data_IF_859291147957
#
_entry.id   IF_859291147957
#
_cell.length_a   1.000
_cell.length_b   1.000
_cell.length_c   1.000
_cell.angle_alpha   90.00
_cell.angle_beta   90.00
_cell.angle_gamma   90.00
#
_symmetry.space_group_name_H-M   'P 1'
#
loop_
_entity.id
_entity.type
_entity.pdbx_description
1 polymer ?
#
# COMPACT_ATOMS: atom_id res chain seq x y z
N UNK A 1 -16.60 -19.05 20.53
CA UNK A 1 -16.71 -20.13 19.37
C UNK A 1 -15.97 -20.24 17.82
N UNK A 2 -15.01 -19.37 17.79
CA UNK A 2 -14.88 -18.55 16.59
C UNK A 2 -13.58 -19.78 15.99
N UNK A 3 -12.58 -20.45 16.35
CA UNK A 3 -12.13 -21.04 16.41
C UNK A 3 -12.37 -22.66 15.48
N UNK A 4 -13.75 -22.91 15.84
CA UNK A 4 -13.68 -24.55 15.68
C UNK A 4 -14.12 -24.43 14.79
N UNK A 5 -13.92 -23.76 13.73
CA UNK A 5 -14.66 -23.99 12.07
C UNK A 5 -12.78 -23.91 11.05
N UNK A 6 -12.70 -22.86 11.61
CA UNK A 6 -11.53 -21.94 11.40
C UNK A 6 -10.31 -23.32 11.05
N UNK A 7 -9.80 -23.26 12.19
CA UNK A 7 -8.89 -24.81 11.95
C UNK A 7 -9.00 -25.64 10.39
N UNK A 8 -9.84 -26.18 10.32
CA UNK A 8 -9.91 -27.44 8.90
C UNK A 8 -9.91 -27.23 7.97
N UNK A 9 -9.84 -25.92 7.12
CA UNK A 9 -9.47 -25.55 5.93
C UNK A 9 -8.22 -24.16 6.08
N UNK A 10 -8.16 -23.70 7.46
CA UNK A 10 -7.31 -22.02 7.29
C UNK A 10 -5.89 -22.49 8.71
N UNK A 11 -5.92 -23.54 9.02
CA UNK A 11 -4.83 -23.61 10.06
C UNK A 11 -3.29 -23.87 10.03
N UNK A 12 -3.73 -24.08 8.65
CA UNK A 12 -2.19 -24.40 7.95
C UNK A 12 -1.60 -23.19 7.43
N UNK A 13 -2.22 -22.15 7.08
CA UNK A 13 -2.10 -21.21 6.27
C UNK A 13 -1.42 -20.35 7.51
N UNK A 14 -2.80 -20.21 8.50
CA UNK A 14 -2.14 -19.43 10.02
C UNK A 14 -1.22 -18.92 10.76
N UNK A 15 -0.51 -20.73 10.80
CA UNK A 15 0.47 -21.01 11.26
C UNK A 15 1.61 -20.52 10.22
N UNK A 16 1.73 -20.85 8.96
CA UNK A 16 2.33 -20.03 8.19
C UNK A 16 2.91 -18.70 7.79
N UNK A 17 2.06 -17.96 8.08
CA UNK A 17 2.03 -16.47 7.86
C UNK A 17 2.35 -16.07 9.38
N UNK A 18 2.10 -16.76 10.11
CA UNK A 18 2.63 -16.64 11.47
C UNK A 18 4.48 -16.45 11.86
N UNK A 19 4.53 -17.73 11.33
CA UNK A 19 5.68 -18.15 11.07
C UNK A 19 6.77 -17.08 10.19
N UNK A 20 6.03 -16.72 9.38
CA UNK A 20 6.79 -15.44 8.53
C UNK A 20 6.64 -14.21 8.99
N UNK A 21 5.65 -14.21 9.69
CA UNK A 21 5.81 -12.42 10.75
C UNK A 21 7.31 -12.75 11.63
N UNK A 22 7.43 -13.79 11.94
CA UNK A 22 8.55 -13.98 12.98
C UNK A 22 10.17 -13.87 12.48
N UNK A 23 10.07 -13.58 10.75
CA UNK A 23 11.36 -13.45 10.12
C UNK A 23 11.18 -12.14 9.39
N UNK A 24 10.17 -10.93 10.07
CA UNK A 24 10.55 -9.76 10.05
C UNK A 24 11.46 -9.01 11.18
N UNK A 25 12.27 -8.09 10.35
CA UNK A 25 13.53 -7.48 11.14
C UNK A 25 13.19 -6.93 12.39
N UNK A 26 13.85 -6.99 13.32
CA UNK A 26 13.41 -6.61 14.83
C UNK A 26 14.44 -5.05 14.54
N UNK A 27 13.72 -3.94 15.50
CA UNK A 27 14.42 -2.80 16.01
C UNK A 27 16.36 -3.47 16.00
N UNK A 28 17.16 -4.47 16.74
CA UNK A 28 17.93 -4.81 16.80
C UNK A 28 18.61 -5.03 15.37
N UNK A 29 18.03 -5.90 14.82
CA UNK A 29 18.38 -5.90 13.01
C UNK A 29 18.79 -4.91 12.34
N UNK A 30 17.68 -3.71 12.71
CA UNK A 30 18.02 -2.51 11.63
C UNK A 30 19.16 -1.49 12.26
N UNK A 31 19.53 -1.77 13.74
CA UNK A 31 20.43 -0.81 14.63
C UNK A 31 22.27 -1.60 13.09
N UNK A 32 22.29 -2.66 13.18
CA UNK A 32 23.12 -3.71 12.57
C UNK A 32 23.18 -2.69 11.54
N UNK A 33 22.60 -2.81 10.41
CA UNK A 33 22.13 -2.59 9.36
C UNK A 33 22.39 -1.44 9.01
N UNK A 34 21.99 -0.04 9.60
CA UNK A 34 22.71 1.57 9.72
C UNK A 34 23.88 1.36 9.64
N UNK A 35 24.77 0.26 10.45
CA UNK A 35 25.65 0.38 10.40
C UNK A 35 27.01 -0.44 9.24
N UNK A 36 26.67 -0.77 8.79
CA UNK A 36 27.04 -1.09 6.68
C UNK A 36 27.76 0.29 6.06
N UNK A 37 28.46 0.05 5.88
CA UNK A 37 29.31 0.77 4.88
C UNK A 37 29.14 0.25 3.24
N UNK A 38 28.72 -0.61 2.92
CA UNK A 38 29.04 -1.59 1.67
C UNK A 38 27.16 -1.81 1.49
N UNK A 39 27.05 -2.32 0.65
CA UNK A 39 25.83 -2.98 -0.07
C UNK A 39 26.25 -4.61 0.27
N UNK A 40 27.01 -4.75 -0.22
CA UNK A 40 27.66 -6.08 0.14
C UNK A 40 27.71 -6.55 1.96
N UNK A 41 28.08 -5.58 2.36
CA UNK A 41 27.81 -5.59 4.05
C UNK A 41 26.39 -5.72 4.45
N UNK A 42 25.76 -5.01 3.72
CA UNK A 42 24.40 -5.27 4.35
C UNK A 42 23.29 -6.41 3.58
N UNK A 43 23.88 -6.53 2.35
CA UNK A 43 23.45 -8.24 2.13
C UNK A 43 23.92 -9.28 2.88
N UNK A 44 25.28 -9.03 3.54
CA UNK A 44 25.31 -10.31 4.27
C UNK A 44 24.82 -10.28 5.78
N UNK A 45 24.69 -8.99 5.67
CA UNK A 45 23.52 -8.85 7.05
C UNK A 45 22.20 -9.39 6.99
N UNK A 46 21.48 -8.90 5.68
CA UNK A 46 20.16 -9.28 5.40
C UNK A 46 20.14 -11.58 5.37
N UNK A 47 21.60 -11.94 5.29
CA UNK A 47 21.69 -13.45 4.95
C UNK A 47 20.47 -14.23 5.53
N UNK A 48 20.26 -14.21 6.92
CA UNK A 48 19.50 -14.99 7.92
C UNK A 48 17.80 -14.75 7.52
N UNK A 49 17.50 -14.01 7.29
CA UNK A 49 16.03 -13.57 6.71
C UNK A 49 16.26 -13.58 4.75
N UNK A 50 17.26 -13.16 4.10
CA UNK A 50 16.81 -13.22 2.35
C UNK A 50 17.81 -14.08 1.60
N UNK A 51 18.87 -14.61 2.67
CA UNK A 51 20.18 -15.45 2.44
C UNK A 51 19.97 -16.22 0.60
N UNK A 52 18.73 -17.37 0.53
CA UNK A 52 18.39 -17.82 -0.17
C UNK A 52 17.98 -17.14 -1.81
N UNK A 53 17.80 -15.83 -1.46
CA UNK A 53 17.02 -15.26 -2.57
C UNK A 53 18.59 -13.67 -2.98
N UNK A 54 19.04 -13.49 -1.63
CA UNK A 54 20.02 -12.82 -2.20
C UNK A 54 21.16 -13.82 -2.59
N UNK A 55 21.61 -14.76 -2.51
CA UNK A 55 22.81 -15.24 -3.04
C UNK A 55 23.03 -15.17 -4.19
N UNK A 56 22.21 -15.34 -5.62
CA UNK A 56 22.29 -14.98 -6.52
C UNK A 56 22.54 -13.49 -7.15
N UNK A 57 22.67 -12.85 -6.59
CA UNK A 57 23.23 -11.19 -6.98
C UNK A 57 24.44 -10.84 -6.84
N UNK A 58 25.03 -10.60 -8.08
CA UNK A 58 26.98 -9.93 -8.08
C UNK A 58 26.92 -9.69 -6.75
N UNK A 59 28.63 -9.23 -6.45
CA UNK A 59 29.19 -8.39 -5.69
C UNK A 59 28.76 -6.91 -5.90
N UNK A 60 28.46 -6.14 -5.05
CA UNK A 60 28.09 -4.70 -5.36
C UNK A 60 26.96 -4.12 -5.87
N UNK A 61 25.75 -5.35 -5.60
CA UNK A 61 24.34 -4.75 -6.70
C UNK A 61 24.03 -3.28 -6.45
N UNK A 62 22.71 -2.91 -7.50
CA UNK A 62 22.30 -1.92 -7.55
C UNK A 62 21.14 -1.99 -5.90
N UNK A 63 20.90 -0.87 -5.27
CA UNK A 63 19.91 -0.52 -4.20
C UNK A 63 18.67 -0.98 -5.16
N UNK A 64 18.82 -0.82 -6.49
CA UNK A 64 17.15 -1.30 -7.19
C UNK A 64 17.26 -2.86 -7.30
N UNK A 65 18.24 -3.42 -7.31
CA UNK A 65 18.65 -5.45 -7.46
C UNK A 65 18.28 -5.92 -6.12
N UNK A 66 18.52 -5.04 -5.45
CA UNK A 66 18.41 -5.57 -3.49
C UNK A 66 16.90 -5.33 -3.55
N UNK A 67 16.46 -4.21 -3.66
CA UNK A 67 14.82 -4.32 -3.50
C UNK A 67 13.93 -5.09 -4.57
N UNK A 68 14.38 -5.71 -5.38
CA UNK A 68 13.79 -6.47 -6.49
C UNK A 68 13.85 -7.73 -5.74
N UNK A 69 14.78 -8.11 -5.10
CA UNK A 69 15.12 -9.19 -5.16
C UNK A 69 14.35 -9.63 -3.09
N UNK A 70 14.27 -8.65 -2.88
CA UNK A 70 14.05 -9.03 -1.25
C UNK A 70 12.29 -8.68 -1.73
N UNK A 71 11.69 -7.88 -2.96
CA UNK A 71 10.07 -7.98 -3.49
C UNK A 71 9.79 -9.60 -3.95
N UNK A 72 10.42 -9.69 -4.43
CA UNK A 72 10.54 -11.21 -5.27
C UNK A 72 10.31 -12.62 -4.41
N UNK A 73 11.36 -12.35 -3.03
CA UNK A 73 11.05 -13.25 -1.76
C UNK A 73 9.01 -13.02 -1.38
N UNK A 74 8.54 -12.27 -1.32
CA UNK A 74 7.29 -11.75 -0.43
C UNK A 74 6.82 -12.43 -1.51
N UNK A 75 6.64 -11.97 -2.66
CA UNK A 75 5.87 -12.74 -4.05
C UNK A 75 5.51 -13.68 -4.21
N UNK A 76 6.83 -14.79 -3.88
CA UNK A 76 7.38 -16.41 -3.85
C UNK A 76 6.24 -16.68 -2.04
N UNK A 77 6.76 -16.19 -1.02
CA UNK A 77 5.68 -16.58 0.01
C UNK A 77 4.08 -16.21 0.02
N UNK A 78 3.69 -15.02 -0.57
CA UNK A 78 2.42 -15.10 -1.01
C UNK A 78 1.64 -15.92 -1.46
N UNK A 79 2.32 -16.18 -3.13
CA UNK A 79 2.17 -17.21 -4.38
C UNK A 79 1.69 -18.66 -3.38
N UNK A 80 3.14 -18.85 -2.70
CA UNK A 80 2.59 -20.00 -1.73
C UNK A 80 1.71 -20.26 -1.10
N UNK A 81 1.15 -19.03 0.06
CA UNK A 81 0.08 -19.18 0.93
C UNK A 81 -1.06 -19.10 0.05
N UNK A 82 -1.21 -18.25 -0.98
CA UNK A 82 -2.52 -18.23 -1.92
C UNK A 82 -2.65 -19.77 -2.84
N UNK A 83 -1.61 -20.08 -2.88
CA UNK A 83 -2.07 -22.12 -3.60
C UNK A 83 -2.10 -22.75 -2.73
N UNK A 84 -2.07 -22.37 -1.38
CA UNK A 84 -2.86 -23.17 -0.18
C UNK A 84 -3.75 -23.35 0.59
N UNK A 85 -4.47 -21.90 -0.28
CA UNK A 85 -5.78 -21.07 0.43
C UNK A 85 -7.03 -21.71 -0.33
N UNK A 86 -7.91 -21.76 0.08
CA UNK A 86 -9.42 -22.82 -0.78
C UNK A 86 -10.66 -22.00 -0.31
N UNK A 87 -11.79 -21.82 -0.77
CA UNK A 87 -13.01 -20.56 -0.43
C UNK A 87 -12.47 -19.36 0.01
N UNK A 88 -13.12 -19.00 0.87
CA UNK A 88 -13.08 -17.30 1.54
C UNK A 88 -11.83 -17.32 1.41
N UNK A 89 -10.86 -17.91 1.89
CA UNK A 89 -10.00 -17.38 2.09
C UNK A 89 -8.72 -16.86 0.73
N UNK A 90 -8.94 -17.52 0.25
CA UNK A 90 -8.75 -17.45 -2.00
C UNK A 90 -9.18 -16.59 -2.18
N UNK A 91 -10.73 -16.05 -1.82
CA UNK A 91 -10.88 -14.96 -2.42
C UNK A 91 -10.68 -13.33 -1.63
N UNK A 92 -10.88 -13.53 -0.26
CA UNK A 92 -9.70 -12.89 0.18
C UNK A 92 -8.09 -12.56 -0.04
N UNK A 93 -7.48 -12.94 -0.62
CA UNK A 93 -6.02 -13.08 -0.94
C UNK A 93 -6.21 -12.28 -2.46
N UNK A 94 -7.41 -12.69 -3.24
CA UNK A 94 -7.34 -12.31 -4.93
C UNK A 94 -7.90 -10.71 -4.33
N UNK A 95 -8.64 -10.45 -3.07
CA UNK A 95 -8.95 -9.24 -3.54
C UNK A 95 -7.27 -8.50 -3.08
N UNK A 96 -6.86 -8.96 -2.14
CA UNK A 96 -5.35 -8.16 -1.95
C UNK A 96 -4.29 -8.33 -2.99
N UNK A 97 -4.64 -8.86 -3.88
CA UNK A 97 -4.41 -8.41 -5.22
C UNK A 97 -4.78 -7.46 -5.86
N UNK A 98 -5.82 -7.35 -6.00
CA UNK A 98 -7.05 -6.10 -6.61
C UNK A 98 -6.42 -4.76 -6.91
N UNK A 99 -5.54 -4.13 -5.75
CA UNK A 99 -4.56 -3.05 -5.25
C UNK A 99 -3.63 -2.69 -6.06
N UNK A 100 -2.77 -4.14 -6.18
CA UNK A 100 -1.99 -3.99 -7.40
C UNK A 100 -1.94 -3.95 -8.75
N UNK A 101 -2.94 -4.94 -9.20
CA UNK A 101 -3.38 -4.61 -10.65
C UNK A 101 -4.34 -3.59 -11.14
N UNK A 102 -4.98 -2.35 -10.18
CA UNK A 102 -5.12 -1.30 -10.54
C UNK A 102 -4.00 -0.59 -10.61
N UNK A 103 -2.90 -0.61 -9.50
CA UNK A 103 -1.63 0.24 -10.17
C UNK A 103 -1.46 0.11 -11.55
N UNK A 104 -1.05 -1.23 -11.48
CA UNK A 104 -0.43 -2.36 -12.83
C UNK A 104 -1.18 -1.90 -14.25
N UNK A 105 -2.49 -1.44 -14.26
CA UNK A 105 -2.99 -1.05 -14.85
C UNK A 105 -2.88 0.66 -15.02
N UNK A 106 -3.03 1.14 -14.17
CA UNK A 106 -3.37 2.68 -14.15
C UNK A 106 -1.29 2.86 -15.56
N UNK A 107 -0.52 2.17 -14.74
CA UNK A 107 0.73 2.70 -14.91
C UNK A 107 0.51 2.04 -16.77
N UNK A 108 -0.18 1.33 -17.39
CA UNK A 108 0.02 0.11 -18.38
C UNK A 108 -0.93 1.75 -19.33
N UNK A 109 -2.23 1.82 -18.64
CA UNK A 109 -2.58 3.30 -19.43
C UNK A 109 -2.28 4.64 -20.14
N UNK A 110 -0.94 5.00 -18.67
CA UNK A 110 0.04 5.89 -19.06
C UNK A 110 1.18 5.60 -20.30
N UNK A 111 1.53 4.53 -19.75
CA UNK A 111 2.22 3.98 -21.18
C UNK A 111 1.79 4.26 -22.79
N UNK A 112 0.50 3.42 -22.51
CA UNK A 112 0.33 3.94 -23.89
C UNK A 112 -0.42 5.03 -24.43
N UNK A 113 -0.63 5.76 -23.38
CA UNK A 113 -1.31 7.40 -23.86
C UNK A 113 0.55 7.91 -24.46
N UNK A 114 1.07 7.71 -23.64
CA UNK A 114 2.94 8.41 -24.36
C UNK A 114 3.73 7.62 -25.33
N UNK A 115 3.00 6.33 -26.00
CA UNK A 115 3.45 5.72 -27.31
C UNK A 115 4.48 4.76 -26.15
N UNK A 116 5.19 4.39 -25.15
CA UNK A 116 6.00 3.57 -25.01
C UNK A 116 6.32 2.58 -25.06
N UNK A 117 7.05 1.54 -24.96
CA UNK A 117 7.07 0.49 -25.32
C UNK A 117 6.82 -0.73 -24.02
N UNK A 118 5.15 -1.42 -24.20
CA UNK A 118 4.68 -1.80 -23.46
C UNK A 118 5.63 -2.63 -22.68
N UNK A 119 6.63 -3.16 -23.31
CA UNK A 119 7.36 -4.54 -22.61
C UNK A 119 7.84 -4.16 -21.92
N UNK A 120 8.70 -2.90 -21.90
CA UNK A 120 9.75 -2.16 -20.79
C UNK A 120 8.80 -1.58 -19.59
N UNK A 121 7.34 -1.50 -20.01
CA UNK A 121 6.60 -1.32 -18.62
C UNK A 121 6.23 -2.34 -17.93
N UNK A 122 5.98 -3.61 -18.53
CA UNK A 122 6.23 -5.03 -17.62
C UNK A 122 7.06 -5.42 -16.60
N UNK A 123 8.03 -4.98 -17.16
CA UNK A 123 9.05 -5.46 -16.01
C UNK A 123 9.37 -4.00 -14.87
N UNK A 124 8.55 -3.25 -14.96
CA UNK A 124 8.21 -1.69 -13.79
C UNK A 124 6.97 -2.56 -13.27
N UNK A 125 6.11 -3.24 -13.89
CA UNK A 125 4.86 -4.10 -13.15
C UNK A 125 5.24 -4.56 -11.69
N UNK A 126 4.75 -4.69 -10.54
CA UNK A 126 4.44 -5.13 -9.68
C UNK A 126 3.87 -6.62 -10.08
N UNK A 127 4.86 -7.51 -9.17
CA UNK A 127 5.06 -9.09 -9.50
C UNK A 127 3.31 -9.38 -8.93
N UNK A 128 2.52 -8.81 -7.74
CA UNK A 128 1.67 -9.39 -7.13
C UNK A 128 0.43 -9.05 -7.86
N UNK A 129 0.84 -8.33 -8.90
CA UNK A 129 -0.69 -7.57 -9.97
C UNK A 129 -0.43 -8.46 -10.69
N UNK A 130 0.03 -9.29 -11.04
CA UNK A 130 0.32 -9.73 -12.19
C UNK A 130 -0.58 -11.05 -12.48
N UNK A 131 -1.11 -10.77 -14.08
CA UNK A 131 -2.03 -12.28 -14.45
C UNK A 131 -1.82 -12.25 -15.93
N UNK A 132 -2.22 -13.72 -15.68
CA UNK A 132 -1.45 -14.63 -17.16
C UNK A 132 -1.90 -13.60 -18.44
N UNK A 133 -2.88 -13.12 -18.46
CA UNK A 133 -3.28 -12.25 -20.08
C UNK A 133 -2.75 -10.91 -20.11
N UNK A 134 -1.80 -10.35 -19.02
CA UNK A 134 -1.05 -9.09 -18.77
C UNK A 134 -0.03 -8.80 -20.04
N UNK A 135 0.25 -9.59 -20.98
CA UNK A 135 1.24 -9.27 -22.20
C UNK A 135 0.00 -9.18 -23.12
N UNK A 136 -1.59 -9.59 -23.18
CA UNK A 136 -2.19 -9.60 -24.35
C UNK A 136 -2.81 -8.01 -24.33
N UNK A 137 -2.57 -7.26 -23.29
CA UNK A 137 -3.07 -5.50 -22.96
C UNK A 137 -1.81 -4.60 -23.50
N UNK A 138 -0.55 -5.00 -23.78
CA UNK A 138 0.42 -5.12 -24.51
C UNK A 138 0.43 -4.67 -25.76
N UNK A 139 -0.73 -5.42 -26.45
CA UNK A 139 -1.09 -5.44 -27.72
C UNK A 139 -1.65 -4.69 -28.10
N UNK A 140 -2.11 -3.89 -27.21
CA UNK A 140 -3.36 -2.73 -27.28
C UNK A 140 -2.53 -1.59 -28.10
N UNK A 141 -3.40 -0.95 -29.09
CA UNK A 141 -2.66 0.21 -29.90
C UNK A 141 -3.37 1.29 -29.38
N UNK A 142 -4.93 1.10 -28.62
CA UNK A 142 -5.52 2.43 -28.44
C UNK A 142 -6.11 1.99 -27.19
N UNK A 143 -6.47 3.21 -26.14
CA UNK A 143 -7.15 2.95 -25.09
C UNK A 143 -8.38 1.98 -24.96
N UNK A 144 -9.24 2.53 -26.41
CA UNK A 144 -10.37 1.68 -26.52
C UNK A 144 -9.87 -0.02 -26.74
N UNK A 145 -9.16 -0.38 -27.30
CA UNK A 145 -8.59 -2.01 -26.96
C UNK A 145 -8.27 -2.17 -25.80
N UNK A 146 -7.44 -1.30 -25.29
CA UNK A 146 -6.74 -1.78 -23.67
C UNK A 146 -7.96 -1.78 -23.00
N UNK A 147 -9.06 -0.92 -22.88
CA UNK A 147 -10.66 -0.51 -21.79
C UNK A 147 -11.00 -2.46 -22.30
N UNK A 148 -11.09 -2.56 -23.22
CA UNK A 148 -11.81 -3.63 -23.55
C UNK A 148 -10.93 -4.75 -22.76
N UNK A 149 -9.93 -5.23 -23.76
CA UNK A 149 -9.22 -6.36 -23.20
C UNK A 149 -9.10 -6.30 -21.58
N UNK A 150 -9.12 -5.33 -20.65
CA UNK A 150 -8.97 -5.23 -19.39
C UNK A 150 -10.22 -5.24 -18.83
N UNK A 151 -11.56 -5.23 -19.35
CA UNK A 151 -12.63 -5.60 -19.08
C UNK A 151 -13.07 -6.81 -19.43
N UNK A 152 -12.82 -7.57 -20.14
CA UNK A 152 -12.82 -9.14 -20.44
C UNK A 152 -11.64 -9.73 -20.07
N UNK A 153 -10.47 -9.92 -19.64
CA UNK A 153 -9.63 -10.18 -19.02
C UNK A 153 -8.93 -10.42 -17.27
N UNK A 154 -9.65 -9.43 -17.02
CA UNK A 154 -9.51 -8.93 -15.56
C UNK A 154 -10.52 -8.90 -14.66
N UNK A 155 -10.68 -9.25 -13.60
CA UNK A 155 -11.64 -9.06 -12.38
C UNK A 155 -11.99 -7.71 -12.06
N UNK A 156 -11.17 -6.48 -12.53
CA UNK A 156 -11.65 -5.04 -11.94
C UNK A 156 -12.48 -4.86 -13.01
N UNK A 157 -13.30 -5.31 -13.73
CA UNK A 157 -14.08 -5.39 -15.05
C UNK A 157 -15.74 -4.54 -14.78
N UNK A 158 -15.96 -5.00 -13.20
CA UNK A 158 -16.98 -4.69 -12.08
C UNK A 158 -16.36 -3.54 -11.29
N UNK A 159 -15.60 -2.69 -10.99
CA UNK A 159 -15.10 -1.21 -10.92
C UNK A 159 -14.91 -0.69 -12.06
N UNK A 160 -15.12 -0.70 -13.72
CA UNK A 160 -15.29 0.23 -14.42
C UNK A 160 -16.28 0.31 -14.77
N UNK A 161 -17.54 -0.62 -14.89
CA UNK A 161 -18.71 -0.76 -15.16
C UNK A 161 -19.42 0.41 -14.41
N UNK A 162 -19.75 0.87 -15.30
CA UNK A 162 -20.85 2.75 -14.46
C UNK A 162 -19.99 3.67 -13.46
N UNK A 163 -18.47 3.83 -13.76
CA UNK A 163 -17.79 4.70 -13.23
C UNK A 163 -17.22 5.31 -14.20
N UNK A 164 -16.36 4.46 -14.88
CA UNK A 164 -15.29 4.98 -16.14
C UNK A 164 -15.87 4.66 -17.73
N UNK A 165 -15.68 5.52 -18.58
CA UNK A 165 -15.99 5.15 -20.18
C UNK A 165 -14.57 5.52 -21.03
N UNK A 166 -14.27 4.56 -21.81
CA UNK A 166 -13.34 4.71 -23.01
C UNK A 166 -12.54 6.09 -23.49
N UNK A 167 -13.95 6.97 -23.15
CA UNK A 167 -13.37 8.41 -23.33
C UNK A 167 -12.91 9.16 -22.26
N UNK A 168 -13.66 8.84 -21.15
CA UNK A 168 -12.73 9.17 -19.61
C UNK A 168 -11.47 8.53 -19.26
N UNK A 169 -11.16 7.76 -20.06
CA UNK A 169 -9.40 7.42 -19.83
C UNK A 169 -8.58 8.29 -20.70
N UNK A 170 -9.20 9.02 -22.02
CA UNK A 170 -8.30 9.83 -22.49
C UNK A 170 -8.37 11.20 -22.22
N UNK A 171 -9.45 11.51 -21.66
CA UNK A 171 -9.66 13.16 -21.33
C UNK A 171 -9.09 13.59 -19.58
N UNK A 172 -9.36 12.35 -18.77
CA UNK A 172 -9.30 12.94 -17.33
C UNK A 172 -7.79 12.45 -16.98
N UNK A 173 -7.21 12.84 -16.16
CA UNK A 173 -5.98 12.41 -15.51
C UNK A 173 -6.26 11.24 -14.84
N UNK A 174 -4.74 10.52 -15.80
CA UNK A 174 -5.03 8.96 -14.91
C UNK A 174 -4.52 8.76 -13.21
N UNK A 175 -4.47 10.32 -12.75
CA UNK A 175 -4.63 10.16 -11.02
C UNK A 175 -6.17 10.01 -10.53
N UNK A 176 -6.76 10.40 -11.67
CA UNK A 176 -8.29 10.53 -11.20
C UNK A 176 -8.72 9.10 -11.30
N UNK A 177 -8.83 8.61 -12.21
CA UNK A 177 -9.05 7.22 -13.07
C UNK A 177 -8.42 6.10 -11.98
N UNK A 178 -7.04 6.27 -11.54
CA UNK A 178 -6.40 5.25 -10.57
C UNK A 178 -7.73 5.60 -9.17
N UNK A 179 -7.89 6.72 -9.01
CA UNK A 179 -8.76 7.22 -7.33
C UNK A 179 -9.65 6.72 -7.39
N UNK A 180 -10.46 7.21 -8.35
CA UNK A 180 -11.70 5.98 -9.22
C UNK A 180 -12.37 4.24 -8.83
N UNK A 181 -10.91 4.16 -9.52
CA UNK A 181 -10.93 2.59 -9.32
C UNK A 181 -10.50 1.99 -8.11
N UNK A 182 -9.44 2.44 -7.05
CA UNK A 182 -9.29 2.43 -5.84
C UNK A 182 -11.11 2.70 -5.14
N UNK A 183 -11.35 3.65 -4.83
CA UNK A 183 -12.41 3.85 -4.68
C UNK A 183 -13.61 2.74 -4.69
N UNK A 184 -13.78 2.24 -5.25
CA UNK A 184 -14.81 1.41 -6.11
C UNK A 184 -14.25 -0.19 -5.42
N UNK A 185 -13.05 -0.40 -5.50
CA UNK A 185 -12.30 -1.61 -5.09
C UNK A 185 -12.21 -1.45 -3.52
N UNK A 186 -12.31 -0.34 -2.82
CA UNK A 186 -12.01 -0.42 -1.23
C UNK A 186 -13.63 -0.21 -0.84
N UNK A 187 -14.51 -0.09 -1.39
CA UNK A 187 -16.24 -0.21 -1.26
C UNK A 187 -16.44 -1.38 -1.27
N UNK A 188 -16.25 -2.23 -2.60
CA UNK A 188 -16.96 -3.68 -2.14
C UNK A 188 -15.82 -5.01 -1.47
N UNK A 189 -14.46 -4.38 -1.41
CA UNK A 189 -13.64 -5.35 -0.27
C UNK A 189 -14.26 -4.89 1.37
N UNK A 190 -14.81 -3.29 1.80
CA UNK A 190 -15.61 -3.53 2.38
C UNK A 190 -16.97 -4.31 3.12
N UNK A 191 -17.60 -4.02 1.70
CA UNK A 191 -18.98 -4.72 1.76
C UNK A 191 -18.12 -6.31 1.63
N UNK A 192 -17.70 -6.78 0.90
CA UNK A 192 -16.95 -8.42 0.86
C UNK A 192 -16.62 -8.82 2.63
N UNK A 193 -15.78 -7.99 3.05
CA UNK A 193 -15.60 -8.25 4.96
C UNK A 193 -16.59 -8.63 5.71
N UNK A 194 -17.92 -7.31 5.18
CA UNK A 194 -18.93 -7.47 6.25
C UNK A 194 -20.44 -8.04 5.79
N UNK A 195 -20.10 -8.47 4.46
CA UNK A 195 -21.30 -9.46 4.09
C UNK A 195 -20.84 -10.69 4.01
N UNK A 196 -19.92 -11.29 3.78
CA UNK A 196 -19.62 -12.56 3.45
C UNK A 196 -20.42 -13.55 4.75
N UNK A 197 -20.49 -14.19 4.59
CA UNK A 197 -21.25 -15.26 5.53
C UNK A 197 -20.11 -15.99 6.38
N UNK A 198 -19.23 -16.45 6.36
CA UNK A 198 -18.03 -16.83 6.43
C UNK A 198 -17.43 -15.36 7.55
N UNK A 199 -17.42 -13.97 7.17
CA UNK A 199 -16.74 -13.20 7.59
C UNK A 199 -17.22 -12.65 8.40
N UNK A 200 -18.43 -12.31 8.33
CA UNK A 200 -19.71 -11.43 9.44
C UNK A 200 -19.51 -11.89 10.52
N UNK A 201 -19.14 -10.98 11.26
CA UNK A 201 -19.31 -11.07 13.11
C UNK A 201 -17.96 -11.84 14.02
N UNK A 202 -16.71 -12.36 12.91
CA UNK A 202 -15.80 -13.30 12.98
C UNK A 202 -14.98 -11.89 13.40
N UNK A 203 -13.37 -12.24 14.24
CA UNK A 203 -12.79 -11.00 14.22
C UNK A 203 -11.74 -10.30 13.04
N UNK A 204 -11.75 -11.78 12.05
CA UNK A 204 -11.89 -10.84 10.54
C UNK A 204 -11.89 -9.49 10.18
N UNK A 205 -13.54 -9.48 10.43
CA UNK A 205 -14.32 -8.24 9.91
C UNK A 205 -14.19 -6.92 10.97
N UNK A 206 -13.67 -7.31 12.24
CA UNK A 206 -13.45 -6.35 13.23
C UNK A 206 -12.11 -5.53 12.84
N UNK A 207 -11.41 -6.46 12.62
CA UNK A 207 -9.84 -5.90 12.50
C UNK A 207 -9.57 -5.51 10.84
N UNK A 208 -9.90 -6.06 9.90
CA UNK A 208 -9.97 -5.61 8.40
C UNK A 208 -10.90 -4.28 8.37
N UNK A 209 -12.04 -4.16 9.06
CA UNK A 209 -12.70 -2.48 8.75
C UNK A 209 -12.12 -1.82 9.27
N UNK A 210 -11.25 -1.88 10.70
CA UNK A 210 -10.36 -0.57 11.06
C UNK A 210 -9.21 -0.15 10.59
N UNK A 211 -8.91 -1.47 9.66
CA UNK A 211 -7.59 -1.18 8.56
C UNK A 211 -8.19 -0.75 7.61
N UNK A 212 -9.30 -1.22 6.80
CA UNK A 212 -9.68 -0.65 5.39
C UNK A 212 -9.71 0.96 5.84
N UNK A 213 -11.15 1.20 7.30
CA UNK A 213 -11.16 2.37 7.84
C UNK A 213 -10.04 3.46 7.44
N UNK A 214 -9.24 3.00 8.10
CA UNK A 214 -8.16 3.97 8.22
C UNK A 214 -7.48 4.07 6.35
N UNK A 215 -7.18 3.18 5.53
CA UNK A 215 -6.84 3.15 4.06
C UNK A 215 -7.45 4.28 3.28
N UNK A 216 -8.78 4.42 4.07
CA UNK A 216 -9.85 4.97 3.27
C UNK A 216 -9.38 6.35 3.72
N UNK A 217 -9.81 6.74 5.14
CA UNK A 217 -9.56 7.78 5.31
C UNK A 217 -8.33 9.17 5.47
N UNK A 218 -7.24 7.98 5.07
CA UNK A 218 -5.55 8.42 4.36
C UNK A 218 -5.93 8.82 2.98
N UNK A 219 -6.46 8.33 2.13
CA UNK A 219 -6.53 8.28 0.71
C UNK A 219 -7.26 9.89 0.70
N UNK A 220 -8.85 9.82 0.91
CA UNK A 220 -9.46 11.20 1.47
C UNK A 220 -8.32 12.01 1.53
N UNK A 221 -7.92 12.56 2.93
CA UNK A 221 -6.87 13.12 3.70
C UNK A 221 -5.84 13.73 2.19
N UNK A 222 -5.04 12.55 1.45
CA UNK A 222 -4.18 12.53 0.67
C UNK A 222 -4.48 13.20 -0.86
N UNK A 223 -6.30 12.50 -0.93
CA UNK A 223 -6.57 13.30 -2.46
C UNK A 223 -6.61 14.76 -2.37
N UNK A 224 -7.38 14.75 -1.22
CA UNK A 224 -7.66 16.45 -0.50
C UNK A 224 -6.40 17.66 -0.94
N UNK A 225 -5.06 16.72 -0.33
CA UNK A 225 -3.53 17.71 0.14
C UNK A 225 -3.29 17.50 -1.46
N UNK A 226 -3.38 17.24 -2.16
CA UNK A 226 -3.03 16.41 -3.51
C UNK A 226 -3.60 17.34 -4.62
N UNK A 227 -5.17 17.66 -3.84
CA UNK A 227 -5.96 18.89 -5.04
C UNK A 227 -5.07 20.05 -4.81
N UNK A 228 -4.82 20.78 -3.74
CA UNK A 228 -4.91 22.01 -4.28
C UNK A 228 -3.56 22.36 -4.82
N UNK A 229 -3.95 23.66 -5.47
CA UNK A 229 -3.19 24.27 -6.88
C UNK A 229 -3.66 23.01 -8.32
N UNK A 230 -4.56 22.63 -8.30
CA UNK A 230 -5.20 21.78 -9.25
C UNK A 230 -6.40 22.50 -9.74
N UNK A 231 -7.05 22.15 -11.05
CA UNK A 231 -8.01 22.57 -11.39
C UNK A 231 -9.32 21.23 -11.28
N UNK A 232 -9.31 20.80 -10.24
CA UNK A 232 -10.33 20.13 -9.43
C UNK A 232 -10.79 20.53 -9.27
N UNK A 233 -12.49 20.06 -9.15
CA UNK A 233 -13.52 21.07 -8.47
C UNK A 233 -13.67 20.71 -7.48
N UNK A 234 -14.30 21.01 -6.46
CA UNK A 234 -14.89 20.58 -4.96
C UNK A 234 -15.81 19.34 -4.91
N UNK A 235 -16.82 19.26 -6.28
CA UNK A 235 -17.78 18.03 -6.20
C UNK A 235 -17.20 16.76 -7.23
N UNK A 236 -16.15 17.50 -7.52
CA UNK A 236 -15.85 15.73 -7.99
C UNK A 236 -14.58 15.11 -7.22
N UNK A 237 -13.87 16.29 -6.30
CA UNK A 237 -13.44 15.65 -5.19
C UNK A 237 -13.71 14.97 -4.07
N UNK A 238 -15.13 14.91 -4.19
CA UNK A 238 -16.22 14.26 -3.26
C UNK A 238 -16.61 12.87 -3.94
N UNK A 239 -16.51 13.02 -5.03
CA UNK A 239 -16.86 11.49 -5.58
C UNK A 239 -15.44 10.63 -5.86
N UNK A 240 -14.41 11.05 -5.57
CA UNK A 240 -13.26 10.47 -5.37
C UNK A 240 -12.89 9.79 -3.76
N UNK A 241 -13.76 9.92 -2.97
CA UNK A 241 -13.98 9.99 -1.41
C UNK A 241 -14.39 8.30 -1.69
N UNK A 242 -14.09 7.03 -0.92
CA UNK A 242 -14.41 6.07 -0.39
C UNK A 242 -15.63 6.07 0.85
N UNK A 243 -17.39 5.94 0.07
CA UNK A 243 -18.46 6.16 1.10
C UNK A 243 -18.32 5.39 2.49
N UNK A 244 -17.13 5.22 3.00
CA UNK A 244 -16.91 4.81 4.19
C UNK A 244 -15.30 5.10 5.00
N UNK A 245 -15.13 4.77 6.18
CA UNK A 245 -14.32 5.53 7.13
C UNK A 245 -14.65 6.01 8.36
N UNK A 246 -13.74 6.53 9.11
CA UNK A 246 -13.84 7.55 10.53
C UNK A 246 -13.86 8.23 10.03
N UNK A 247 -13.72 9.57 8.68
CA UNK A 247 -14.08 10.80 8.44
C UNK A 247 -15.41 10.60 7.83
N UNK A 248 -15.96 9.46 7.22
CA UNK A 248 -17.44 9.57 6.81
C UNK A 248 -18.84 9.41 7.70
N UNK A 249 -19.73 10.45 7.24
CA UNK A 249 -20.19 11.36 6.04
C UNK A 249 -19.63 12.93 6.33
N UNK A 250 -19.53 12.91 7.94
CA UNK A 250 -19.41 14.84 8.82
C UNK A 250 -18.10 15.51 7.46
N UNK A 251 -16.52 14.37 7.91
CA UNK A 251 -15.03 14.77 7.66
C UNK A 251 -15.02 14.33 6.78
N UNK A 252 -15.09 13.83 5.58
CA UNK A 252 -15.32 13.72 4.22
C UNK A 252 -16.04 15.02 3.69
N UNK A 253 -17.14 14.70 4.20
CA UNK A 253 -17.64 16.55 3.89
C UNK A 253 -16.91 17.70 3.64
N UNK A 254 -16.41 18.02 4.96
CA UNK A 254 -15.71 18.99 5.46
C UNK A 254 -14.26 19.27 4.60
N UNK A 255 -13.67 18.23 4.32
CA UNK A 255 -12.37 18.06 3.33
C UNK A 255 -12.98 18.49 1.79
N UNK A 256 -14.21 17.55 1.28
CA UNK A 256 -14.64 18.24 0.04
C UNK A 256 -14.66 19.98 -0.22
N UNK A 257 -14.61 20.52 0.89
CA UNK A 257 -15.01 22.02 0.84
C UNK A 257 -13.82 22.59 1.31
N UNK A 258 -12.46 21.95 1.77
CA UNK A 258 -10.99 22.59 2.37
C UNK A 258 -10.59 23.32 1.03
N UNK A 259 -10.04 24.39 1.48
CA UNK A 259 -9.26 25.23 0.48
C UNK A 259 -8.00 25.05 0.84
N UNK A 260 -7.07 24.72 1.46
CA UNK A 260 -6.53 24.65 2.52
C UNK A 260 -6.15 23.82 3.46
N UNK A 261 -4.76 23.67 4.01
CA UNK A 261 -4.16 22.62 4.95
C UNK A 261 -4.45 23.03 6.34
N UNK A 262 -5.10 23.95 6.63
CA UNK A 262 -5.61 24.42 7.71
C UNK A 262 -7.42 24.02 7.89
N UNK A 263 -8.22 24.07 6.80
CA UNK A 263 -9.34 23.05 6.82
C UNK A 263 -9.50 21.57 6.63
N UNK A 264 -8.17 21.59 6.27
CA UNK A 264 -8.11 19.64 6.09
C UNK A 264 -7.53 19.20 7.39
N UNK A 265 -6.84 20.12 8.35
CA UNK A 265 -6.80 20.10 9.68
C UNK A 265 -8.06 20.27 10.46
N UNK A 266 -8.75 21.20 10.56
CA UNK A 266 -10.33 21.12 10.77
C UNK A 266 -10.94 20.24 10.57
N UNK A 267 -11.01 19.30 9.52
CA UNK A 267 -12.21 18.34 9.11
C UNK A 267 -12.04 17.03 9.54
N UNK A 268 -10.28 17.28 10.07
CA UNK A 268 -10.20 15.88 10.67
C UNK A 268 -9.98 15.77 12.25
N UNK A 269 -10.12 17.04 12.65
CA UNK A 269 -9.74 17.31 14.51
C UNK A 269 -11.02 16.16 15.19
N UNK A 270 -11.72 16.02 14.61
CA UNK A 270 -13.26 14.70 14.93
C UNK A 270 -12.38 13.42 15.60
N UNK A 271 -10.95 13.45 15.06
CA UNK A 271 -10.53 11.86 15.08
C UNK A 271 -9.24 11.99 15.94
N UNK A 272 -9.28 11.81 17.09
CA UNK A 272 -8.52 12.05 17.95
C UNK A 272 -7.01 11.76 16.73
N UNK A 273 -6.58 10.51 16.38
CA UNK A 273 -5.08 9.99 15.91
C UNK A 273 -5.07 10.89 15.21
N UNK A 274 -6.19 11.20 13.57
CA UNK A 274 -5.47 12.39 12.92
C UNK A 274 -5.24 13.77 13.21
N UNK A 275 -5.89 14.12 14.38
CA UNK A 275 -5.50 15.31 14.93
C UNK A 275 -3.85 15.77 15.37
N UNK A 276 -3.55 14.45 16.26
CA UNK A 276 -2.19 14.19 16.80
C UNK A 276 -1.34 14.07 15.33
N UNK A 277 -1.51 13.87 14.47
CA UNK A 277 -0.97 13.74 13.04
C UNK A 277 -0.50 15.16 12.86
N UNK A 278 -1.47 15.59 11.91
CA UNK A 278 -1.68 17.09 12.18
C UNK A 278 -0.67 17.91 13.12
N UNK A 279 -1.04 18.21 14.45
CA UNK A 279 -0.29 18.64 15.01
C UNK A 279 1.22 18.84 15.21
N UNK A 280 1.48 16.97 15.18
CA UNK A 280 2.89 16.52 14.78
C UNK A 280 3.63 17.13 13.86
N UNK A 281 3.15 16.84 13.04
CA UNK A 281 3.64 17.67 11.58
C UNK A 281 3.53 19.32 11.35
N UNK A 282 2.62 19.87 11.97
CA UNK A 282 2.74 21.27 12.21
C UNK A 282 3.75 21.60 12.53
N UNK A 283 4.76 20.77 14.19
CA UNK A 283 5.42 21.25 15.22
C UNK A 283 6.99 20.81 14.27
N UNK A 284 7.07 20.31 13.67
CA UNK A 284 8.20 19.15 12.60
C UNK A 284 8.36 20.56 11.36
N UNK A 285 7.35 21.23 10.91
CA UNK A 285 7.14 22.02 9.70
C UNK A 285 7.45 23.41 10.14
N UNK A 286 7.71 23.97 10.67
CA UNK A 286 8.23 25.26 11.23
C UNK A 286 8.97 26.03 10.27
N UNK A 287 9.35 25.86 8.74
CA UNK A 287 9.52 26.46 7.43
C UNK A 287 9.20 27.57 7.07
N UNK A 288 8.73 28.72 8.22
CA UNK A 288 8.60 29.91 8.37
C UNK A 288 9.97 30.96 7.41
N UNK A 289 9.59 31.54 6.48
CA UNK A 289 10.80 32.25 5.87
C UNK A 289 11.56 33.27 7.33
N UNK A 290 12.83 32.92 7.88
CA UNK A 290 12.92 34.31 9.02
C UNK A 290 13.94 33.27 10.23
N UNK A 291 14.40 31.77 10.21
CA UNK A 291 14.52 31.37 11.97
C UNK A 291 16.43 30.93 11.40
N UNK A 292 17.18 31.43 11.13
CA UNK A 292 18.82 30.88 11.13
C UNK A 292 19.36 30.26 12.27
N UNK A 293 18.58 29.10 12.72
CA UNK A 293 18.98 28.84 13.82
C UNK A 293 18.97 27.52 13.69
N UNK A 294 20.87 26.96 13.97
CA UNK A 294 21.06 25.72 13.52
C UNK A 294 20.64 24.96 15.03
N UNK A 295 19.83 23.91 14.69
CA UNK A 295 19.73 22.43 15.75
C UNK A 295 17.98 21.74 14.86
N UNK A 296 18.75 20.40 14.78
CA UNK A 296 18.05 19.37 14.54
C UNK A 296 16.88 19.11 14.65
N UNK A 297 16.15 19.75 14.03
CA UNK A 297 14.24 19.46 13.76
C UNK A 297 13.96 18.10 12.94
N UNK A 298 14.31 16.92 13.42
CA UNK A 298 13.42 15.76 12.94
C UNK A 298 12.14 15.54 12.61
N UNK A 299 11.65 16.52 12.13
CA UNK A 299 10.05 16.70 11.79
C UNK A 299 9.81 15.48 11.07
N UNK A 300 8.83 14.68 11.57
CA UNK A 300 8.32 13.13 10.70
C UNK A 300 7.09 13.98 10.08
N UNK A 301 7.49 13.60 8.53
CA UNK A 301 6.45 13.76 7.78
C UNK A 301 5.51 13.17 8.30
N UNK A 302 3.53 13.96 7.55
CA UNK A 302 2.76 13.55 7.83
C UNK A 302 2.42 12.03 7.09
N UNK A 303 2.72 11.69 6.06
CA UNK A 303 3.26 10.35 5.65
C UNK A 303 4.08 9.48 6.10
N UNK A 304 5.04 9.69 6.57
CA UNK A 304 5.72 9.00 8.20
C UNK A 304 4.85 8.61 9.21
N UNK A 305 4.20 9.80 9.46
CA UNK A 305 3.00 9.29 10.54
C UNK A 305 1.90 7.67 9.73
N UNK A 306 0.94 8.66 9.01
CA UNK A 306 0.48 7.61 8.32
C UNK A 306 0.90 6.37 8.48
N UNK A 307 2.61 6.02 7.92
CA UNK A 307 2.78 4.59 7.99
C UNK A 307 3.20 4.21 9.18
N UNK A 308 3.60 4.82 10.28
CA UNK A 308 3.60 4.52 11.73
C UNK A 308 2.42 3.59 12.13
N UNK A 309 1.38 4.30 11.63
CA UNK A 309 0.63 4.04 12.34
C UNK A 309 -0.56 2.67 11.22
N UNK A 310 -0.24 2.97 10.45
CA UNK A 310 -0.52 1.29 9.50
C UNK A 310 -0.14 0.58 9.61
N UNK A 311 1.59 0.25 10.41
CA UNK A 311 2.18 -0.32 10.48
C UNK A 311 1.56 -0.92 12.58
N UNK A 312 1.51 0.06 13.02
CA UNK A 312 0.86 -0.13 14.36
C UNK A 312 -0.29 -0.59 14.48
N UNK A 313 -1.66 -0.53 13.62
CA UNK A 313 -2.85 -1.13 13.51
C UNK A 313 -2.17 -2.53 13.01
N UNK A 314 -1.50 -2.94 11.98
CA UNK A 314 -0.99 -3.98 11.08
C UNK A 314 -0.30 -5.05 12.13
N UNK A 315 0.05 -4.06 13.34
CA UNK A 315 0.88 -5.41 13.84
C UNK A 315 -0.15 -5.69 15.22
N UNK A 316 -0.79 -4.41 15.47
CA UNK A 316 -2.18 -5.27 16.23
C UNK A 316 -3.27 -6.40 15.57
N UNK A 317 -3.53 -6.46 14.48
CA UNK A 317 -3.50 -7.61 13.99
C UNK A 317 -3.33 -8.70 14.32
N UNK A 318 -1.94 -8.83 14.45
CA UNK A 318 -1.36 -10.00 14.97
C UNK A 318 -1.75 -10.74 16.27
N UNK A 319 -2.33 -9.75 17.36
CA UNK A 319 -2.67 -9.99 18.89
C UNK A 319 -3.65 -10.93 18.51
N UNK A 320 -4.71 -11.00 17.17
CA UNK A 320 -5.97 -11.72 17.48
C UNK A 320 -5.82 -13.01 16.45
N UNK A 321 -6.75 -14.13 16.99
CA UNK A 321 -6.06 -15.26 16.51
C UNK A 321 -7.53 -16.01 15.60
N UNK A 322 -7.60 -17.26 14.92
CA UNK A 322 -8.24 -17.23 13.65
C UNK A 322 -9.04 -16.32 13.03
N UNK A 323 -8.03 -15.59 12.54
CA UNK A 323 -8.73 -14.48 11.22
C UNK A 323 -7.92 -14.17 10.23
N UNK A 324 -8.32 -14.27 9.25
CA UNK A 324 -7.58 -13.64 7.74
C UNK A 324 -7.02 -12.51 7.31
N UNK A 325 -7.33 -11.68 8.75
CA UNK A 325 -6.61 -10.17 8.92
C UNK A 325 -4.83 -10.11 8.78
N UNK A 326 -4.52 -11.45 9.28
CA UNK A 326 -2.85 -11.44 9.16
C UNK A 326 -2.54 -11.77 8.24
N UNK A 327 -3.25 -11.88 7.23
CA UNK A 327 -2.20 -12.27 5.77
C UNK A 327 -2.23 -11.12 5.02
N UNK A 328 -3.46 -9.22 5.40
CA UNK A 328 -3.55 -8.56 4.60
C UNK A 328 -2.33 -7.75 5.63
N UNK A 329 -1.92 -7.97 7.29
CA UNK A 329 -1.07 -7.41 7.95
C UNK A 329 0.22 -7.63 7.67
N UNK A 330 0.44 -8.97 7.30
CA UNK A 330 1.76 -10.04 7.18
C UNK A 330 2.25 -8.67 5.80
N UNK A 331 1.68 -8.84 4.45
CA UNK A 331 1.76 -8.33 3.29
C UNK A 331 2.64 -7.01 3.46
N UNK A 332 1.30 -5.87 4.15
CA UNK A 332 2.01 -4.30 4.41
C UNK A 332 3.04 -4.51 5.28
N UNK A 333 3.15 -5.05 6.54
CA UNK A 333 4.37 -5.08 7.31
C UNK A 333 5.57 -5.50 6.22
N UNK A 334 5.69 -6.73 5.39
CA UNK A 334 6.86 -6.79 4.50
C UNK A 334 6.83 -5.95 3.47
N UNK A 335 5.98 -4.91 3.06
CA UNK A 335 6.15 -3.73 2.41
C UNK A 335 6.79 -3.10 2.79
N UNK A 336 6.49 -2.43 3.84
CA UNK A 336 7.51 -1.14 4.98
C UNK A 336 8.66 -2.00 4.98
N UNK A 337 8.94 -3.09 5.51
CA UNK A 337 10.83 -3.98 5.13
C UNK A 337 11.08 -3.57 4.09
N UNK A 338 10.30 -3.63 3.01
CA UNK A 338 11.40 -3.37 1.80
C UNK A 338 11.56 -2.20 1.79
N UNK A 339 10.54 -1.54 1.81
CA UNK A 339 10.62 0.24 1.78
C UNK A 339 11.94 0.70 2.75
N UNK A 340 11.97 0.50 4.28
CA UNK A 340 13.22 0.65 5.16
C UNK A 340 14.43 -0.10 4.69
N UNK A 341 14.39 -1.43 3.91
CA UNK A 341 15.74 -2.16 3.98
C UNK A 341 16.16 -1.29 2.39
N UNK A 342 14.93 -0.57 1.53
CA UNK A 342 15.59 0.27 0.28
C UNK A 342 16.33 1.41 0.69
N UNK A 343 15.41 2.17 1.74
CA UNK A 343 15.95 3.57 2.21
C UNK A 343 17.76 3.36 2.61
N UNK A 344 17.61 2.22 3.62
CA UNK A 344 19.05 2.28 4.23
C UNK A 344 19.76 1.92 3.26
N UNK A 345 19.47 0.98 2.17
CA UNK A 345 20.79 1.09 1.00
C UNK A 345 20.93 2.61 0.26
N UNK A 346 20.34 3.10 0.05
CA UNK A 346 19.99 4.36 -1.11
C UNK A 346 21.03 5.15 0.04
N UNK A 347 20.75 5.48 1.26
CA UNK A 347 21.43 6.34 2.10
C UNK A 347 22.98 5.79 2.40
N UNK A 348 23.27 4.41 1.94
CA UNK A 348 24.90 4.05 2.36
C UNK A 348 25.32 3.82 0.82
N UNK A 349 24.41 3.88 -0.23
CA UNK A 349 25.09 4.15 -1.63
C UNK A 349 25.32 5.41 -2.17
N UNK A 350 24.49 6.76 -1.45
CA UNK A 350 24.94 7.75 -1.46
C UNK A 350 25.76 8.15 -0.54
N UNK A 351 26.48 7.62 0.63
CA UNK A 351 27.06 8.37 1.44
C UNK A 351 26.33 9.44 2.09
N UNK A 352 24.92 9.19 2.42
CA UNK A 352 24.28 9.94 3.14
C UNK A 352 23.84 9.64 4.13
N UNK A 353 24.34 9.77 5.52
CA UNK A 353 24.22 8.89 6.60
C UNK A 353 23.03 9.82 7.58
N UNK A 354 23.20 10.67 7.15
CA UNK A 354 22.34 12.18 8.14
C UNK A 354 20.69 11.53 8.62
N UNK A 355 20.29 11.08 7.44
CA UNK A 355 18.73 10.50 7.70
C UNK A 355 18.53 9.23 7.29
N UNK A 356 20.00 8.44 7.80
CA UNK A 356 19.41 6.93 8.01
C UNK A 356 18.42 6.29 8.54
N UNK A 357 18.64 6.95 9.74
CA UNK A 357 18.00 6.61 10.66
C UNK A 357 15.91 6.61 11.03
N UNK A 358 15.84 7.21 9.63
CA UNK A 358 14.58 7.58 9.11
C UNK A 358 13.62 6.44 8.01
N UNK A 359 13.34 5.35 9.31
CA UNK A 359 13.17 3.85 8.80
C UNK A 359 12.14 3.82 10.09
N UNK A 360 10.69 3.55 9.77
CA UNK A 360 9.77 2.48 10.27
C UNK A 360 9.98 1.68 10.76
N UNK A 361 10.51 1.04 12.73
CA UNK A 361 10.49 -0.43 12.80
C UNK A 361 9.18 -0.59 13.87
N UNK A 362 8.55 -1.47 13.33
CA UNK A 362 7.41 -1.88 14.70
C UNK A 362 8.06 -3.28 15.55
N UNK A 363 8.61 -3.75 15.17
CA UNK A 363 8.86 -5.03 16.01
C UNK A 363 10.12 -5.09 16.83
#
# INVERSE_FOLDING_TARGET
MEGLFFNVNNGYVEGIVRGYRNSLLTGSSYNNLTQCETIDDLKLQLGPAYGDFLASLPPNPSTSSLAAKTTDKLVSEFRYVRANAVGSLAQFMDYVTYGYMIDNVALLITGTLHERDTRELLERCHPLGWFETMPVLCVATNIEELYNSVLIETPLAQYFKGSLSHQDLDELNIEIVRNTLYKNYLEDFYKFINSHPEMVGTPTAEVMSEILEFEADRRAINITLNSFGTELAKADRNKLYPGFGKLFPEGTLMLSRADDVEGVRLAVDGVHDYKSFFDAASLGGSSGPGNMGGGASDGKTLEDMFYQKEMEISKAAFTRQFTFAIVYAWVKLREQEIRNITWIAECIAQNQKDRIGNYISVF
#
